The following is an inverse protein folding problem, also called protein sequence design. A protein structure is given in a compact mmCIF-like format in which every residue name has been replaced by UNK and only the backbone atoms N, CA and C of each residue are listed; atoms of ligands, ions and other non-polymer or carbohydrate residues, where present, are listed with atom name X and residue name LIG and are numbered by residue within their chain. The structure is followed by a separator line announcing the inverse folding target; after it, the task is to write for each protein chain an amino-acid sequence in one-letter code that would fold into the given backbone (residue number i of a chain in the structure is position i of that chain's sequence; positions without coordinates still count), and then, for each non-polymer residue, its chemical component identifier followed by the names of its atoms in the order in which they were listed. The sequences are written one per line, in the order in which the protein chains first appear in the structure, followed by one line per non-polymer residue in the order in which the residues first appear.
data_IF_037184574415
#
_entry.id   IF_037184574415
#
_cell.length_a   1.000
_cell.length_b   1.000
_cell.length_c   1.000
_cell.angle_alpha   90.00
_cell.angle_beta   90.00
_cell.angle_gamma   90.00
#
_symmetry.space_group_name_H-M   'P 1'
#
loop_
_entity.id
_entity.type
_entity.pdbx_description
1 polymer ?
#
# COMPACT_ATOMS: atom_id res chain seq x y z
N UNK A 1 2.40 32.00 -6.86
CA UNK A 1 3.53 31.29 -5.85
C UNK A 1 4.36 30.19 -6.64
N UNK A 2 4.86 29.54 -7.48
CA UNK A 2 5.83 28.14 -7.45
C UNK A 2 6.09 27.76 -5.89
N UNK A 3 5.64 26.57 -5.58
CA UNK A 3 6.16 25.79 -4.63
C UNK A 3 7.08 24.88 -5.44
N UNK A 4 8.55 25.60 -4.73
CA UNK A 4 10.07 25.04 -4.79
C UNK A 4 10.19 23.82 -4.59
N UNK A 5 9.58 22.59 -5.24
CA UNK A 5 10.16 21.07 -5.06
C UNK A 5 11.21 21.20 -4.61
N UNK A 6 11.56 20.71 -3.65
CA UNK A 6 12.52 20.27 -2.42
C UNK A 6 13.40 19.69 -3.66
N UNK A 7 14.73 19.71 -4.29
CA UNK A 7 15.51 19.41 -5.04
C UNK A 7 16.58 18.72 -4.74
N UNK A 8 16.53 18.45 -2.89
CA UNK A 8 17.64 18.45 -2.26
C UNK A 8 17.71 17.28 -1.23
N UNK A 9 16.14 16.87 -0.64
CA UNK A 9 15.93 16.10 -0.07
C UNK A 9 16.13 14.15 -0.52
N UNK A 10 16.96 13.70 0.10
CA UNK A 10 16.71 12.41 0.19
C UNK A 10 16.15 10.76 -0.27
N UNK A 11 16.64 10.04 -0.95
CA UNK A 11 15.30 9.27 -1.13
C UNK A 11 15.35 8.10 -0.31
N UNK A 12 13.83 7.91 0.18
CA UNK A 12 13.67 6.97 1.25
C UNK A 12 12.82 6.17 0.65
N UNK A 13 13.11 4.60 0.77
CA UNK A 13 12.15 3.50 0.44
C UNK A 13 10.84 3.25 1.48
N UNK A 14 9.85 3.82 0.87
CA UNK A 14 8.54 3.51 1.67
C UNK A 14 8.18 1.77 0.82
N UNK A 15 6.83 1.20 1.97
CA UNK A 15 6.32 0.56 1.12
C UNK A 15 4.85 0.79 1.55
N UNK A 16 4.14 0.39 0.42
CA UNK A 16 2.50 1.02 0.18
C UNK A 16 1.77 -0.04 -0.25
N UNK A 17 0.73 -0.29 0.65
CA UNK A 17 -0.51 -0.86 0.27
C UNK A 17 -1.69 -0.49 -0.60
N UNK A 18 -1.77 -1.22 -1.46
CA UNK A 18 -3.08 -0.74 -2.74
C UNK A 18 -4.16 -1.76 -2.40
N UNK A 19 -5.46 -1.59 -2.48
CA UNK A 19 -6.37 -2.26 -2.16
C UNK A 19 -7.73 -1.65 -3.21
N UNK A 20 -8.50 -2.57 -3.82
CA UNK A 20 -9.39 -2.38 -4.47
C UNK A 20 -10.71 -3.73 -4.21
N UNK A 21 -11.75 -3.21 -4.11
CA UNK A 21 -12.98 -4.32 -4.06
C UNK A 21 -14.06 -3.70 -5.17
N UNK A 22 -14.10 -2.53 -6.02
CA UNK A 22 -15.20 -2.02 -7.09
C UNK A 22 -14.58 -2.34 -8.18
N UNK A 23 -15.76 -2.52 -8.96
CA UNK A 23 -14.97 -2.19 -11.03
C UNK A 23 -14.09 -3.59 -11.09
N UNK A 24 -13.54 -2.86 -12.22
CA UNK A 24 -12.33 -3.44 -13.03
C UNK A 24 -11.14 -3.85 -11.66
N UNK A 25 -11.14 -4.24 -10.76
CA UNK A 25 -10.04 -4.30 -10.01
C UNK A 25 -9.09 -4.50 -10.09
N UNK A 26 -8.41 -5.17 -11.26
CA UNK A 26 -7.06 -5.49 -11.98
C UNK A 26 -6.53 -4.26 -12.14
N UNK A 27 -7.42 -3.60 -13.12
CA UNK A 27 -7.45 -2.67 -13.85
C UNK A 27 -7.15 -0.66 -12.92
N UNK A 28 -8.33 -1.20 -11.41
CA UNK A 28 -7.76 0.00 -10.44
C UNK A 28 -6.22 -0.02 -10.36
N UNK A 29 -5.65 -0.97 -9.61
CA UNK A 29 -4.22 -1.07 -9.80
C UNK A 29 -3.41 -1.03 -10.44
N UNK A 30 -3.42 -1.25 -12.04
CA UNK A 30 -2.73 -0.93 -12.96
C UNK A 30 -2.84 0.59 -13.03
N UNK A 31 -3.90 1.67 -12.96
CA UNK A 31 -3.81 2.74 -12.72
C UNK A 31 -3.39 3.24 -11.83
N UNK A 32 -3.65 2.89 -10.60
CA UNK A 32 -2.79 3.42 -9.22
C UNK A 32 -1.33 3.61 -9.23
N UNK A 33 -0.73 2.33 -9.83
CA UNK A 33 0.56 2.37 -9.81
C UNK A 33 1.01 2.90 -11.12
N UNK A 34 0.53 3.26 -12.48
CA UNK A 34 0.92 4.41 -13.32
C UNK A 34 0.50 5.75 -12.70
N UNK A 35 0.05 6.07 -11.91
CA UNK A 35 -0.16 7.59 -11.21
C UNK A 35 0.35 7.84 -10.13
N UNK A 36 1.26 6.80 -9.68
CA UNK A 36 2.40 7.03 -9.16
C UNK A 36 3.98 8.13 -9.17
N UNK A 37 4.51 7.69 -10.13
CA UNK A 37 5.47 8.60 -10.46
C UNK A 37 4.79 10.40 -11.12
N UNK A 38 5.66 11.32 -11.00
CA UNK A 38 7.44 11.47 -10.55
C UNK A 38 7.02 11.18 -9.30
N UNK A 39 6.35 11.92 -8.32
CA UNK A 39 6.77 11.92 -6.89
C UNK A 39 7.07 10.21 -6.31
N UNK A 40 6.51 9.66 -6.63
CA UNK A 40 6.52 8.31 -5.94
C UNK A 40 7.09 7.37 -7.15
N UNK A 41 8.45 6.26 -7.05
CA UNK A 41 8.99 6.15 -7.66
C UNK A 41 8.66 4.35 -7.40
N UNK A 42 7.58 3.86 -8.15
CA UNK A 42 7.58 1.82 -7.78
C UNK A 42 9.02 1.15 -8.23
N UNK A 43 9.43 0.15 -7.37
CA UNK A 43 10.73 -0.39 -7.59
C UNK A 43 10.09 -1.86 -7.46
N UNK A 44 9.32 -1.96 -6.64
CA UNK A 44 8.73 -3.67 -6.94
C UNK A 44 7.77 -3.78 -6.31
N UNK A 45 6.66 -4.79 -6.94
CA UNK A 45 5.46 -4.81 -6.82
C UNK A 45 5.94 -6.72 -6.15
N UNK A 46 4.56 -6.68 -5.52
CA UNK A 46 4.13 -7.81 -4.96
C UNK A 46 2.69 -9.06 -5.74
N UNK A 47 3.00 -10.11 -5.82
CA UNK A 47 1.67 -10.36 -6.83
C UNK A 47 0.25 -10.07 -5.85
N UNK A 48 -0.76 -10.22 -6.70
CA UNK A 48 -2.10 -9.40 -6.24
C UNK A 48 -2.26 -10.49 -5.79
N UNK A 49 -3.34 -10.34 -4.42
CA UNK A 49 -3.69 -11.44 -3.69
C UNK A 49 -5.34 -11.07 -4.11
N UNK A 50 -6.23 -12.12 -3.67
CA UNK A 50 -7.44 -11.53 -3.31
C UNK A 50 -7.79 -12.19 -2.06
N UNK A 51 -8.54 -11.99 -1.41
CA UNK A 51 -8.44 -11.41 -0.12
C UNK A 51 -10.20 -11.00 0.19
N UNK A 52 -10.29 -11.81 1.47
CA UNK A 52 -11.62 -11.54 2.12
C UNK A 52 -11.76 -10.18 2.59
N UNK A 53 -13.28 -9.38 2.87
CA UNK A 53 -13.00 -8.20 3.12
C UNK A 53 -13.03 -7.90 4.79
N UNK A 54 -12.26 -6.74 5.20
CA UNK A 54 -12.16 -6.82 6.84
C UNK A 54 -12.93 -6.00 7.30
N UNK A 55 -13.29 -6.12 8.71
CA UNK A 55 -14.65 -5.77 8.88
C UNK A 55 -15.91 -6.12 8.32
N UNK A 56 -16.83 -5.53 7.36
CA UNK A 56 -18.12 -4.88 6.84
C UNK A 56 -17.46 -6.07 6.15
N UNK A 57 -18.71 -7.73 6.39
CA UNK A 57 -18.18 -8.82 5.63
C UNK A 57 -18.83 -9.12 4.27
N UNK A 58 -20.24 -8.01 4.39
CA UNK A 58 -21.09 -8.19 2.99
C UNK A 58 -20.78 -7.35 2.25
N UNK A 59 -19.56 -7.49 1.51
CA UNK A 59 -19.22 -6.65 0.26
C UNK A 59 -18.26 -7.76 -0.85
N UNK A 60 -17.87 -7.22 -2.19
CA UNK A 60 -17.08 -7.86 -2.88
C UNK A 60 -15.59 -8.01 -2.19
N UNK A 61 -15.29 -9.34 -2.54
CA UNK A 61 -13.60 -9.46 -2.33
C UNK A 61 -12.78 -8.77 -2.90
N UNK A 62 -11.24 -8.27 -1.71
CA UNK A 62 -10.77 -7.41 -2.11
C UNK A 62 -9.14 -7.90 -3.39
N UNK A 63 -8.86 -6.90 -4.06
CA UNK A 63 -7.86 -7.24 -4.45
C UNK A 63 -6.49 -6.07 -3.14
N UNK A 64 -5.51 -6.92 -3.04
CA UNK A 64 -4.95 -6.36 -2.76
C UNK A 64 -2.82 -6.63 -3.04
N UNK A 65 -2.57 -5.69 -3.14
CA UNK A 65 -1.38 -5.91 -2.65
C UNK A 65 -0.23 -4.89 -2.43
N UNK A 66 1.21 -5.19 -2.65
CA UNK A 66 2.48 -4.08 -1.63
C UNK A 66 3.10 -3.73 -2.98
N UNK A 67 3.76 -2.23 -2.35
CA UNK A 67 4.42 -1.89 -3.61
C UNK A 67 5.67 -1.21 -2.53
N UNK A 68 7.00 -1.72 -3.31
CA UNK A 68 8.31 -0.99 -2.59
C UNK A 68 8.09 -0.08 -3.79
N UNK A 69 8.43 1.23 -3.00
CA UNK A 69 8.96 2.52 -4.27
C UNK A 69 9.87 3.44 -2.99
N UNK A 70 10.43 4.47 -3.64
CA UNK A 70 11.08 5.19 -3.49
C UNK A 70 10.66 6.75 -3.78
N UNK A 71 10.44 7.76 -2.35
CA UNK A 71 9.97 8.92 -2.87
C UNK A 71 10.91 10.19 -1.98
N UNK A 72 10.95 11.32 -2.45
CA UNK A 72 11.44 12.36 -1.39
C UNK A 72 10.70 13.79 -1.21
N UNK A 73 9.46 12.69 -0.96
CA UNK A 73 8.44 13.79 -0.07
C UNK A 73 8.63 13.06 1.24
N UNK A 74 8.43 13.98 2.20
CA UNK A 74 8.25 13.63 3.72
C UNK A 74 7.05 13.20 3.83
N UNK A 75 6.78 13.01 5.30
CA UNK A 75 5.80 11.86 5.27
C UNK A 75 4.22 12.61 5.28
N UNK A 76 4.01 13.74 5.19
CA UNK A 76 2.78 14.17 5.17
C UNK A 76 2.69 14.52 4.05
N UNK A 77 3.48 15.60 3.23
CA UNK A 77 3.67 15.66 1.85
C UNK A 77 3.17 14.24 0.94
N UNK A 78 3.61 13.19 1.38
CA UNK A 78 3.45 11.84 0.45
C UNK A 78 1.91 11.18 1.10
N UNK A 79 0.97 11.61 2.61
CA UNK A 79 0.24 10.88 2.66
C UNK A 79 -0.80 11.78 2.22
N UNK A 80 -0.48 12.94 1.88
CA UNK A 80 -1.76 14.19 0.81
C UNK A 80 -1.56 13.76 -0.47
N UNK A 81 -0.21 13.38 -1.17
CA UNK A 81 -0.04 12.82 -2.45
C UNK A 81 -1.33 11.94 -3.12
N UNK A 82 -0.80 10.99 -2.06
CA UNK A 82 -1.45 9.35 -1.86
C UNK A 82 -3.30 9.71 -1.84
N UNK A 83 -3.86 10.86 -0.81
CA UNK A 83 -4.87 11.05 -1.01
C UNK A 83 -5.51 11.72 -2.45
N UNK A 84 -4.83 12.61 -2.87
CA UNK A 84 -5.30 13.27 -4.00
C UNK A 84 -5.24 12.38 -5.24
N UNK A 85 -4.30 11.33 -5.03
CA UNK A 85 -4.39 10.24 -6.09
C UNK A 85 -5.29 9.40 -5.98
N UNK A 86 -6.18 9.23 -5.74
CA UNK A 86 -7.15 8.41 -4.64
C UNK A 86 -8.29 9.01 -4.92
N UNK A 87 -8.39 9.84 -4.96
CA UNK A 87 -9.60 11.29 -5.27
C UNK A 87 -9.75 11.15 -6.67
N UNK A 88 -8.38 11.30 -7.84
CA UNK A 88 -8.12 12.02 -9.16
C UNK A 88 -8.56 9.93 -9.60
N UNK A 89 -8.24 9.30 -8.80
CA UNK A 89 -8.75 7.95 -9.71
C UNK A 89 -9.68 7.43 -9.34
N UNK A 90 -10.61 8.28 -8.89
CA UNK A 90 -12.46 7.86 -8.69
C UNK A 90 -12.72 7.20 -7.40
N UNK A 91 -11.85 7.37 -5.79
CA UNK A 91 -12.47 7.40 -4.80
C UNK A 91 -13.62 8.24 -4.18
N UNK A 92 -14.48 7.45 -3.99
CA UNK A 92 -15.84 8.45 -3.32
C UNK A 92 -15.47 8.09 -1.61
N UNK A 93 -16.20 9.04 -0.73
CA UNK A 93 -16.32 9.04 0.18
C UNK A 93 -17.39 8.32 0.75
N UNK A 94 -16.85 7.05 1.32
CA UNK A 94 -17.64 6.33 2.02
C UNK A 94 -17.82 5.41 3.51
N UNK A 95 -18.43 4.81 3.78
CA UNK A 95 -18.56 4.21 5.44
C UNK A 95 -16.97 3.63 5.63
N UNK A 96 -16.77 3.64 6.37
CA UNK A 96 -14.91 3.03 7.19
C UNK A 96 -15.24 1.30 7.11
N UNK A 97 -14.26 1.07 6.04
CA UNK A 97 -14.10 -0.47 5.84
C UNK A 97 -14.74 -0.95 4.81
N UNK A 98 -15.80 0.14 4.44
CA UNK A 98 -16.54 0.03 3.44
C UNK A 98 -16.25 -0.25 2.14
N UNK A 99 -16.99 -0.34 0.57
CA UNK A 99 -16.36 -0.72 -0.53
C UNK A 99 -15.52 0.41 -1.25
N UNK A 100 -14.27 0.16 -1.39
CA UNK A 100 -13.23 1.30 -2.15
C UNK A 100 -13.01 0.95 -3.28
N UNK A 101 -12.86 1.79 -4.64
CA UNK A 101 -12.44 2.18 -5.94
C UNK A 101 -10.92 1.81 -5.60
N UNK A 102 -10.42 2.24 -4.58
CA UNK A 102 -8.90 2.21 -4.45
C UNK A 102 -8.31 2.70 -3.47
N UNK A 103 -7.47 1.71 -2.28
CA UNK A 103 -6.75 2.81 -1.14
C UNK A 103 -5.40 2.57 -1.26
N UNK A 104 -4.59 3.51 -1.10
CA UNK A 104 -2.86 3.74 -0.60
C UNK A 104 -2.83 4.07 0.49
N UNK A 105 -2.57 3.21 1.00
CA UNK A 105 -1.83 3.32 2.17
C UNK A 105 -0.39 3.12 2.58
N UNK A 106 0.34 4.01 3.41
CA UNK A 106 1.43 4.18 3.82
C UNK A 106 1.89 2.88 5.22
N UNK A 107 3.00 2.22 4.82
CA UNK A 107 2.74 1.05 5.65
C UNK A 107 4.37 0.85 6.29
N UNK A 108 5.50 1.48 5.73
CA UNK A 108 6.42 1.81 6.28
C UNK A 108 6.91 3.24 5.25
N UNK A 109 7.68 4.31 6.17
CA UNK A 109 8.14 4.59 5.94
C UNK A 109 9.92 5.00 6.23
N UNK A 110 10.84 4.48 5.62
CA UNK A 110 12.40 3.53 5.84
C UNK A 110 12.18 3.33 7.11
N UNK A 111 12.66 3.09 8.44
CA UNK A 111 12.43 2.99 9.51
C UNK A 111 11.99 3.82 10.72
N UNK A 112 11.51 4.89 10.15
CA UNK A 112 11.07 5.93 10.98
C UNK A 112 9.47 5.23 11.42
N UNK A 113 9.50 5.66 12.77
CA UNK A 113 8.14 5.27 13.96
C UNK A 113 7.80 7.00 14.05
N UNK A 114 6.51 7.15 13.37
CA UNK A 114 5.57 8.38 13.07
C UNK A 114 4.25 8.39 13.52
N UNK A 115 4.02 9.31 14.96
CA UNK A 115 2.73 9.30 15.66
C UNK A 115 2.45 11.18 15.41
N UNK A 116 1.56 11.25 14.14
CA UNK A 116 0.85 12.67 13.89
C UNK A 116 -0.37 12.52 14.14
N UNK A 117 -1.06 12.92 14.64
CA UNK A 117 -2.97 13.08 14.23
C UNK A 117 -3.40 12.64 13.12
N UNK A 118 -2.72 13.01 11.90
CA UNK A 118 -3.08 12.69 10.37
C UNK A 118 -2.63 11.26 9.93
N UNK A 119 -1.35 10.67 10.31
CA UNK A 119 -0.37 9.60 10.14
C UNK A 119 0.21 8.63 11.25
N UNK A 120 0.30 7.80 11.37
CA UNK A 120 0.78 6.66 11.88
C UNK A 120 1.69 5.87 11.46
N UNK A 121 2.88 5.81 11.39
CA UNK A 121 4.05 4.80 10.68
C UNK A 121 4.58 4.02 11.91
N UNK A 122 4.64 2.94 11.94
CA UNK A 122 4.11 2.19 10.71
C UNK A 122 2.73 1.71 11.09
N UNK A 123 1.84 1.52 9.83
CA UNK A 123 0.64 1.37 9.92
C UNK A 123 0.02 0.52 11.13
N UNK A 124 -0.48 1.28 12.12
CA UNK A 124 -0.93 0.63 13.08
C UNK A 124 -1.62 -1.10 13.05
N UNK A 125 -2.44 -1.16 12.31
CA UNK A 125 -2.92 -2.26 12.25
C UNK A 125 -2.12 -3.87 11.30
N UNK A 126 -1.11 -3.29 10.38
CA UNK A 126 -0.53 -3.59 9.86
C UNK A 126 0.30 -4.76 10.19
N UNK A 127 0.56 -5.71 11.06
CA UNK A 127 0.83 -6.94 11.89
C UNK A 127 -0.63 -8.00 12.39
N UNK A 128 -1.64 -7.21 12.43
CA UNK A 128 -2.58 -8.40 12.42
C UNK A 128 -3.09 -8.45 11.05
N UNK A 129 -3.04 -7.84 9.99
CA UNK A 129 -3.38 -7.88 8.37
C UNK A 129 -2.69 -8.90 7.75
N UNK A 130 -3.29 -10.25 7.95
CA UNK A 130 -2.94 -11.25 6.72
C UNK A 130 -3.20 -10.64 5.37
N UNK A 131 -3.68 -9.89 4.87
CA UNK A 131 -3.91 -8.91 3.15
C UNK A 131 -2.88 -7.77 3.46
N UNK A 132 -2.22 -7.85 4.51
CA UNK A 132 -0.53 -6.67 4.37
C UNK A 132 0.27 -7.13 4.71
N UNK A 133 0.41 -8.23 5.17
CA UNK A 133 1.74 -9.48 5.86
C UNK A 133 2.03 -10.56 4.55
N UNK A 134 0.79 -10.45 4.01
CA UNK A 134 1.08 -11.95 2.63
C UNK A 134 1.75 -11.18 1.39
N UNK A 135 1.50 -10.32 0.63
CA UNK A 135 1.98 -9.47 0.00
C UNK A 135 3.45 -8.65 0.37
N UNK A 136 3.38 -8.32 1.81
CA UNK A 136 4.34 -7.37 2.34
C UNK A 136 5.56 -8.41 2.04
N UNK A 137 5.63 -10.12 2.74
CA UNK A 137 6.72 -10.71 2.50
C UNK A 137 7.34 -11.22 1.01
N UNK A 138 6.44 -11.03 0.05
CA UNK A 138 6.90 -11.17 -1.08
C UNK A 138 7.85 -10.48 -1.67
N UNK A 139 8.14 -9.02 -1.09
CA UNK A 139 9.04 -8.02 -1.20
C UNK A 139 10.42 -8.01 0.14
N UNK A 140 9.55 -8.36 1.23
CA UNK A 140 10.67 -7.71 2.26
C UNK A 140 10.40 -8.75 3.89
N UNK A 141 10.52 -10.00 3.38
CA UNK A 141 10.43 -11.11 4.90
C UNK A 141 11.41 -11.29 5.56
N UNK A 142 12.36 -10.80 5.58
CA UNK A 142 13.52 -10.64 6.43
C UNK A 142 13.54 -8.92 7.35
N UNK A 143 12.65 -8.32 6.77
CA UNK A 143 12.54 -6.86 6.97
C UNK A 143 11.72 -6.66 8.70
N UNK A 144 12.22 -5.84 8.99
CA UNK A 144 11.39 -5.53 11.02
C UNK A 144 10.88 -4.37 11.08
N UNK A 145 9.49 -4.82 11.84
CA UNK A 145 8.89 -3.85 11.90
C UNK A 145 8.95 -2.88 13.21
N UNK A 146 9.57 -1.76 12.95
CA UNK A 146 10.29 -0.33 13.41
C UNK A 146 9.51 -0.81 14.83
N UNK A 147 8.74 -1.09 15.69
CA UNK A 147 8.41 -1.14 17.12
C UNK A 147 8.48 -2.12 17.50
N UNK A 148 8.40 -3.34 16.78
CA UNK A 148 7.94 -4.74 17.68
C UNK A 148 9.41 -5.10 17.57
N UNK A 149 9.99 -4.99 16.47
CA UNK A 149 11.38 -5.47 16.03
C UNK A 149 11.51 -6.90 16.02
N UNK A 150 10.25 -7.41 15.00
CA UNK A 150 10.19 -8.58 14.67
C UNK A 150 10.09 -8.61 12.92
N UNK A 151 10.60 -9.60 12.38
CA UNK A 151 11.03 -9.92 10.99
C UNK A 151 8.92 -9.85 10.55
N UNK A 152 8.83 -9.41 9.65
CA UNK A 152 7.69 -9.44 8.74
C UNK A 152 7.02 -11.51 8.31
N UNK A 153 7.92 -11.90 7.91
CA UNK A 153 8.01 -13.33 7.95
C UNK A 153 7.64 -13.76 9.40
N UNK A 154 8.00 -13.76 10.51
CA UNK A 154 7.68 -13.68 11.91
C UNK A 154 6.06 -13.42 12.05
N UNK A 155 5.94 -12.30 11.88
CA UNK A 155 4.64 -11.42 11.62
C UNK A 155 3.10 -12.35 11.29
N UNK A 156 3.86 -12.40 10.25
CA UNK A 156 3.05 -13.34 9.08
C UNK A 156 2.46 -14.78 9.73
N UNK A 157 3.54 -15.43 10.08
CA UNK A 157 3.40 -16.74 10.54
C UNK A 157 2.21 -17.33 12.08
N UNK A 158 2.08 -15.82 12.03
CA UNK A 158 0.65 -15.53 13.83
C UNK A 158 -0.77 -15.08 13.06
N UNK A 159 -0.66 -14.79 11.64
CA UNK A 159 -2.21 -14.80 11.50
C UNK A 159 -2.57 -15.54 10.22
N UNK A 160 -3.93 -15.92 10.05
CA UNK A 160 -4.80 -16.66 9.45
C UNK A 160 -4.48 -16.32 7.86
N UNK A 161 -4.29 -17.10 7.75
CA UNK A 161 -3.90 -16.65 5.48
C UNK A 161 -4.55 -17.79 4.90
N UNK A 162 -5.23 -18.78 5.92
CA UNK A 162 -5.86 -19.33 4.47
C UNK A 162 -6.97 -18.73 3.92
N UNK A 163 -7.55 -18.05 3.24
CA UNK A 163 -8.27 -17.41 2.79
C UNK A 163 -7.84 -16.18 1.75
N UNK A 164 -6.61 -15.90 1.97
CA UNK A 164 -5.63 -15.02 0.97
C UNK A 164 -4.82 -16.17 0.02
N UNK A 165 -5.41 -15.85 -1.67
CA UNK A 165 -5.59 -16.42 -2.44
C UNK A 165 -4.83 -15.65 -3.42
N UNK A 166 -3.17 -16.09 -4.74
CA UNK A 166 -2.84 -15.40 -5.48
C UNK A 166 -3.84 -15.09 -6.27
N UNK A 167 -4.29 -14.04 -6.98
CA UNK A 167 -5.28 -13.72 -8.48
C UNK A 167 -4.22 -13.24 -9.42
N UNK A 168 -3.09 -13.10 -9.02
CA UNK A 168 -2.36 -12.34 -10.30
C UNK A 168 -0.85 -12.60 -9.66
N UNK A 169 -0.04 -12.47 -10.79
CA UNK A 169 1.93 -12.07 -10.50
C UNK A 169 1.75 -10.89 -10.90
N UNK A 170 3.11 -10.35 -10.23
CA UNK A 170 3.56 -8.48 -10.16
C UNK A 170 3.64 -7.93 -11.77
N UNK A 171 3.87 -8.95 -12.16
CA UNK A 171 3.91 -8.36 -14.14
C UNK A 171 2.58 -8.32 -14.74
N UNK A 172 1.73 -9.16 -14.02
CA UNK A 172 0.33 -8.10 -14.45
C UNK A 172 -0.21 -6.92 -14.25
N UNK A 173 0.08 -5.99 -13.50
CA UNK A 173 0.07 -4.85 -12.93
C UNK A 173 0.93 -3.94 -13.43
N UNK A 174 2.20 -4.43 -13.38
CA UNK A 174 3.51 -3.75 -13.31
C UNK A 174 3.33 -2.84 -14.49
N UNK A 175 3.57 -1.36 -14.77
CA UNK A 175 3.76 -0.99 -16.19
C UNK A 175 4.33 -0.99 -17.04
N UNK A 176 3.68 -1.04 -18.06
CA UNK A 176 4.48 -2.03 -19.27
C UNK A 176 5.03 -0.87 -19.85
N UNK A 177 6.48 -0.30 -19.92
CA UNK A 177 7.41 0.19 -20.56
C UNK A 177 7.32 0.34 -21.72
N UNK A 178 6.39 1.33 -22.71
CA UNK A 178 6.61 0.97 -23.92
C UNK A 178 7.39 2.16 -24.70
#
# INVERSE_FOLDING_TARGET
MRTEANHGAAWVTVYLALGTNLGDRLANLRRALAALPPEVQPLRASAVYETPPWGITEQPRFLNMVVEARTRLEPLPLLHYLKTLESQLGRQPGVRYGPRLIDLDILLYGDMVINLPELTVPHPRMAERAFVLVPLCDLYPQGRHPLLNETFEALRARVDCREIEIWAEAAAVWPQVG
#
